data_IF_246806464478
#
_entry.id   IF_246806464478
#
_cell.length_a   1.000
_cell.length_b   1.000
_cell.length_c   1.000
_cell.angle_alpha   90.00
_cell.angle_beta   90.00
_cell.angle_gamma   90.00
#
_symmetry.space_group_name_H-M   'P 1'
#
loop_
_entity.id
_entity.type
_entity.pdbx_description
1 polymer ?
#
# COMPACT_ATOMS: atom_id res chain seq x y z
N UNK A 1 5.08 -10.40 8.26
CA UNK A 1 5.51 -10.61 7.04
C UNK A 1 6.70 -10.81 6.78
N UNK A 2 6.98 -11.57 6.36
CA UNK A 2 8.30 -11.39 5.80
C UNK A 2 8.67 -10.72 4.45
N UNK A 3 9.42 -9.75 4.30
CA UNK A 3 9.61 -8.96 3.12
C UNK A 3 10.53 -7.89 3.36
N UNK A 4 11.49 -8.01 2.01
CA UNK A 4 12.46 -6.72 1.88
C UNK A 4 11.63 -5.57 2.48
N UNK A 5 12.21 -4.62 3.36
CA UNK A 5 11.65 -3.17 3.63
C UNK A 5 11.65 -2.42 2.56
N UNK A 6 10.20 -1.73 1.96
CA UNK A 6 10.02 -1.07 1.02
C UNK A 6 11.05 0.51 1.03
N UNK A 7 10.74 0.88 2.46
CA UNK A 7 11.61 1.85 2.53
C UNK A 7 12.82 2.27 2.55
N UNK A 8 14.06 0.90 1.68
CA UNK A 8 15.41 0.65 1.37
C UNK A 8 15.50 1.92 -0.06
N UNK A 9 14.53 1.66 -0.92
CA UNK A 9 14.55 3.07 -1.84
C UNK A 9 14.34 4.40 -1.09
N UNK A 10 13.57 4.71 -0.52
CA UNK A 10 13.35 5.70 0.09
C UNK A 10 11.92 6.60 -0.58
N UNK A 11 11.05 5.11 -0.58
CA UNK A 11 9.58 5.69 -1.63
C UNK A 11 8.87 5.28 -0.76
N UNK A 12 7.52 5.50 -0.89
CA UNK A 12 6.72 5.46 -0.59
C UNK A 12 5.71 3.89 -1.18
N UNK A 13 4.89 3.18 -0.11
CA UNK A 13 4.60 1.67 -1.19
C UNK A 13 4.09 1.86 -2.45
N UNK A 14 2.88 2.92 -1.99
CA UNK A 14 2.42 3.77 -3.38
C UNK A 14 3.01 4.09 -4.65
N UNK A 15 4.01 4.47 -4.69
CA UNK A 15 5.19 5.24 -5.41
C UNK A 15 6.53 3.86 -6.27
N UNK A 16 5.77 2.39 -5.61
CA UNK A 16 6.84 1.62 -6.11
C UNK A 16 6.60 1.06 -7.73
N UNK A 17 6.74 1.38 -8.28
CA UNK A 17 5.99 1.61 -9.90
C UNK A 17 6.74 1.69 -10.69
N UNK A 18 6.87 1.14 -11.85
CA UNK A 18 7.59 1.44 -13.48
C UNK A 18 8.80 1.59 -13.18
N UNK A 19 9.57 2.38 -13.48
CA UNK A 19 11.60 2.71 -13.06
C UNK A 19 11.34 2.68 -11.49
N UNK A 20 10.49 2.79 -10.78
CA UNK A 20 11.10 2.20 -9.22
C UNK A 20 10.45 1.35 -9.01
N UNK A 21 9.72 0.41 -9.38
CA UNK A 21 9.71 -0.99 -9.10
C UNK A 21 11.19 -1.64 -9.51
N UNK A 22 12.21 -1.27 -10.94
CA UNK A 22 13.16 -1.54 -11.26
C UNK A 22 14.12 -1.56 -10.44
N UNK A 23 14.21 -0.45 -9.93
CA UNK A 23 15.45 0.25 -8.59
C UNK A 23 15.08 -0.92 -7.34
N UNK A 24 13.76 -0.58 -6.77
CA UNK A 24 13.53 -1.61 -5.99
C UNK A 24 13.78 -3.02 -5.78
N UNK A 25 13.33 -3.34 -7.25
CA UNK A 25 13.91 -4.54 -7.46
C UNK A 25 15.24 -5.24 -7.36
N UNK A 26 16.16 -4.25 -7.86
CA UNK A 26 17.82 -4.38 -7.59
C UNK A 26 17.80 -4.29 -6.25
N UNK A 27 17.46 -3.32 -5.75
CA UNK A 27 18.32 -3.06 -3.75
C UNK A 27 17.64 -4.70 -3.01
N UNK A 28 16.20 -5.00 -3.74
CA UNK A 28 15.65 -6.03 -2.95
C UNK A 28 16.31 -7.85 -2.76
N UNK A 29 16.93 -7.67 -4.38
CA UNK A 29 18.03 -8.69 -4.67
C UNK A 29 19.55 -8.29 -3.87
N UNK A 30 19.80 -7.18 -4.10
CA UNK A 30 21.34 -7.28 -3.11
C UNK A 30 20.98 -7.35 -1.78
N UNK A 31 19.93 -6.95 -0.96
CA UNK A 31 19.17 -7.30 0.47
C UNK A 31 19.38 -8.81 0.55
N UNK A 32 18.34 -9.07 -0.66
CA UNK A 32 18.66 -10.81 -0.34
C UNK A 32 20.00 -11.47 -0.78
N UNK A 33 20.82 -10.93 -1.63
CA UNK A 33 21.85 -11.60 -1.26
C UNK A 33 22.91 -11.58 -0.14
N UNK A 34 22.69 -10.78 0.54
CA UNK A 34 23.90 -10.04 1.81
C UNK A 34 22.81 -11.17 3.01
N UNK A 35 21.33 -11.10 2.83
CA UNK A 35 20.78 -12.27 4.30
C UNK A 35 20.76 -13.60 4.03
N UNK A 36 21.26 -14.12 2.77
CA UNK A 36 21.75 -15.31 2.26
C UNK A 36 23.26 -15.88 2.71
N UNK A 37 23.90 -14.60 2.75
CA UNK A 37 25.46 -14.86 3.04
C UNK A 37 25.24 -15.13 4.69
N UNK A 38 24.48 -14.06 5.42
CA UNK A 38 24.16 -14.13 7.16
C UNK A 38 23.64 -15.62 7.77
N UNK A 39 22.50 -16.19 6.48
CA UNK A 39 22.01 -17.17 6.99
C UNK A 39 23.32 -17.98 6.75
N UNK A 40 24.02 -18.29 6.41
CA UNK A 40 24.83 -19.41 6.09
C UNK A 40 26.33 -19.17 7.36
N UNK A 41 26.55 -17.72 7.65
CA UNK A 41 27.93 -17.71 8.31
C UNK A 41 26.83 -17.95 10.15
N UNK A 42 25.43 -17.95 10.16
CA UNK A 42 24.95 -18.21 11.28
C UNK A 42 24.48 -19.26 11.61
N UNK A 43 24.93 -20.47 11.96
CA UNK A 43 24.21 -21.41 11.90
C UNK A 43 22.72 -21.14 12.54
N UNK A 44 21.99 -21.21 11.48
CA UNK A 44 20.09 -20.61 11.45
C UNK A 44 19.79 -22.23 12.64
N UNK A 45 19.37 -21.88 14.14
CA UNK A 45 19.56 -22.86 15.12
C UNK A 45 17.77 -23.97 14.69
N UNK A 46 17.02 -23.26 13.93
CA UNK A 46 15.51 -23.62 13.22
C UNK A 46 15.59 -24.66 11.70
N UNK A 47 16.44 -24.40 10.88
CA UNK A 47 16.31 -24.98 9.69
C UNK A 47 15.24 -23.97 9.07
N UNK A 48 15.01 -22.89 9.32
CA UNK A 48 14.02 -21.83 8.52
C UNK A 48 14.98 -21.27 7.87
N UNK A 49 14.77 -21.22 6.33
CA UNK A 49 15.58 -20.34 5.75
C UNK A 49 14.34 -18.79 5.35
N UNK A 50 15.05 -17.82 5.81
CA UNK A 50 14.57 -15.78 6.24
C UNK A 50 14.33 -15.49 4.74
N UNK A 51 15.66 -15.47 3.80
CA UNK A 51 15.90 -15.66 2.66
C UNK A 51 15.03 -16.36 1.83
N UNK A 52 14.64 -17.45 1.67
CA UNK A 52 13.89 -18.29 0.76
C UNK A 52 12.56 -17.68 1.35
N UNK A 53 11.92 -17.52 2.59
CA UNK A 53 10.66 -17.22 3.00
C UNK A 53 10.36 -15.68 2.17
N UNK A 54 11.05 -14.75 2.08
CA UNK A 54 11.38 -13.50 1.91
C UNK A 54 10.84 -13.31 -0.16
N UNK A 55 11.86 -14.28 -0.54
CA UNK A 55 11.57 -14.52 -1.56
C UNK A 55 10.12 -15.27 -2.26
N UNK A 56 9.99 -16.02 -1.49
CA UNK A 56 8.46 -16.90 -2.19
C UNK A 56 7.78 -15.48 -1.72
N UNK A 57 7.69 -14.58 -0.50
CA UNK A 57 6.62 -13.79 -0.70
C UNK A 57 6.58 -12.70 -1.53
N UNK A 58 7.93 -12.07 -2.39
CA UNK A 58 7.74 -11.60 -3.56
C UNK A 58 7.28 -12.34 -5.15
N UNK A 59 7.36 -13.56 -5.03
CA UNK A 59 7.51 -14.11 -6.08
C UNK A 59 5.87 -14.51 -6.28
N UNK A 60 5.15 -15.03 -5.09
CA UNK A 60 3.93 -14.93 -5.08
C UNK A 60 2.64 -13.66 -4.91
N UNK A 61 3.79 -12.25 -4.90
CA UNK A 61 2.72 -10.87 -4.79
C UNK A 61 2.54 -10.99 -3.63
N UNK A 62 2.76 -11.36 -2.75
CA UNK A 62 1.84 -11.50 -1.35
C UNK A 62 2.71 -10.65 -0.59
N UNK A 63 3.79 -10.43 -0.86
CA UNK A 63 4.03 -8.81 -0.26
C UNK A 63 3.59 -7.69 -0.49
N UNK A 64 2.30 -7.73 -1.58
CA UNK A 64 1.95 -6.43 -1.99
C UNK A 64 0.51 -6.61 -1.15
N UNK A 65 0.06 -7.46 -0.86
CA UNK A 65 -0.85 -7.93 0.02
C UNK A 65 -1.14 -7.25 1.06
N UNK A 66 0.37 -7.85 2.01
CA UNK A 66 0.58 -7.00 2.95
C UNK A 66 1.01 -5.74 3.02
N UNK A 67 1.27 -5.15 2.18
CA UNK A 67 1.83 -4.26 2.26
C UNK A 67 0.35 -2.70 2.16
N UNK A 68 -0.53 -3.05 1.43
CA UNK A 68 -1.53 -2.98 1.12
C UNK A 68 -2.29 -2.67 3.33
N UNK A 69 -2.61 -4.32 3.80
CA UNK A 69 -2.67 -3.77 5.02
C UNK A 69 -2.33 -2.99 6.05
N UNK A 70 -0.50 -2.69 5.71
CA UNK A 70 -0.04 -2.21 6.56
C UNK A 70 -0.21 -1.01 6.19
N UNK A 71 -0.38 -0.07 5.34
CA UNK A 71 -0.55 1.20 4.54
C UNK A 71 -1.99 1.41 4.36
N UNK A 72 -2.63 1.37 4.84
CA UNK A 72 -4.34 2.44 4.74
C UNK A 72 -4.38 3.30 3.86
N UNK A 73 -3.72 4.31 3.84
CA UNK A 73 -3.45 5.19 2.96
C UNK A 73 -2.96 5.05 1.36
N UNK A 74 -2.16 3.89 1.03
CA UNK A 74 -1.16 3.63 -0.21
C UNK A 74 -2.25 2.11 -0.83
N UNK A 75 -3.63 1.63 0.36
CA UNK A 75 -3.75 0.38 0.32
C UNK A 75 -4.30 0.26 -1.31
N UNK A 76 -5.48 0.87 -1.69
CA UNK A 76 -5.74 1.53 -2.72
C UNK A 76 -5.20 1.47 -3.74
N UNK A 77 -4.31 2.31 -4.07
CA UNK A 77 -3.18 2.39 -5.07
C UNK A 77 -2.42 1.06 -5.13
N UNK A 78 -1.86 0.61 -4.12
CA UNK A 78 -0.83 -0.84 -4.14
C UNK A 78 -1.92 -1.59 -4.41
N UNK A 79 -3.25 -1.85 -4.25
CA UNK A 79 -4.25 -2.81 -4.95
C UNK A 79 -4.06 -2.49 -6.22
N UNK A 80 -4.20 -1.51 -7.11
CA UNK A 80 -4.59 -1.26 -8.32
C UNK A 80 -3.53 -1.45 -9.19
N UNK A 81 -2.23 -1.18 -8.69
CA UNK A 81 -0.79 -1.56 -9.00
C UNK A 81 -0.77 -2.95 -9.04
N UNK A 82 -0.61 -3.37 -8.15
CA UNK A 82 0.31 -4.68 -7.49
C UNK A 82 -0.92 -6.39 -7.91
N UNK A 83 -1.58 -5.79 -7.55
CA UNK A 83 -2.66 -7.28 -7.02
C UNK A 83 -3.76 -7.18 -7.96
N UNK A 84 -4.96 -6.22 -8.57
CA UNK A 84 -5.57 -6.15 -9.71
C UNK A 84 -4.55 -7.22 -10.92
N UNK A 85 -3.97 -6.48 -11.36
CA UNK A 85 -3.06 -6.92 -12.85
C UNK A 85 -3.16 -8.57 -12.86
N UNK A 86 -2.63 -9.43 -11.69
CA UNK A 86 -2.62 -10.41 -11.33
C UNK A 86 -3.56 -11.14 -11.45
N UNK A 87 -5.07 -11.26 -10.98
CA UNK A 87 -5.73 -11.97 -11.30
C UNK A 87 -6.98 -11.24 -12.64
N UNK A 88 -6.59 -10.65 -13.38
CA UNK A 88 -6.91 -9.61 -14.98
C UNK A 88 -8.24 -8.72 -14.57
N UNK A 89 -8.14 -8.21 -13.21
CA UNK A 89 -9.08 -7.76 -12.60
C UNK A 89 -8.23 -5.59 -12.99
N UNK A 90 -9.50 -4.93 -13.07
CA UNK A 90 -9.40 -3.99 -13.37
C UNK A 90 -9.19 -3.27 -12.40
N UNK A 91 -8.54 -1.88 -11.69
CA UNK A 91 -9.03 -1.11 -10.59
C UNK A 91 -10.62 -0.82 -11.15
N UNK A 92 -11.73 -0.75 -10.40
CA UNK A 92 -13.01 -0.06 -11.20
C UNK A 92 -13.74 0.45 -9.57
N UNK A 93 -14.81 1.07 -9.67
CA UNK A 93 -15.61 1.80 -8.18
C UNK A 93 -16.01 0.46 -7.52
N UNK A 94 -16.08 -0.99 -8.50
CA UNK A 94 -16.85 -1.87 -7.47
C UNK A 94 -15.96 -2.77 -6.45
N UNK A 95 -14.27 -1.97 -7.52
CA UNK A 95 -13.56 -2.86 -6.40
C UNK A 95 -12.68 -2.09 -5.07
N UNK A 96 -12.83 -0.41 -5.41
CA UNK A 96 -12.99 0.46 -4.15
C UNK A 96 -14.28 -0.02 -3.58
N UNK A 97 -15.63 0.34 -3.76
CA UNK A 97 -16.67 -0.46 -2.88
C UNK A 97 -16.59 -1.41 -2.19
N UNK A 98 -15.82 -2.26 -2.80
CA UNK A 98 -16.00 -4.03 -1.93
C UNK A 98 -14.74 -3.74 -0.94
N UNK A 99 -13.40 -3.04 -1.19
CA UNK A 99 -12.23 -2.70 -0.69
C UNK A 99 -13.25 -1.84 0.95
N UNK A 100 -13.65 -0.97 0.51
CA UNK A 100 -14.29 -0.08 1.59
C UNK A 100 -14.64 -0.59 2.67
N UNK A 101 -15.55 -1.56 1.81
CA UNK A 101 -16.80 -2.72 3.08
C UNK A 101 -16.09 -3.39 3.98
N UNK A 102 -14.65 -3.55 4.27
CA UNK A 102 -13.67 -3.85 4.91
C UNK A 102 -13.42 -2.93 5.74
N UNK A 103 -13.31 -1.85 5.88
CA UNK A 103 -12.49 -0.99 7.15
C UNK A 103 -13.60 -0.63 7.89
N UNK A 104 -14.94 -0.78 7.99
CA UNK A 104 -15.47 -0.65 9.27
C UNK A 104 -17.31 -0.89 8.53
N UNK A 105 -17.78 -1.47 9.70
CA UNK A 105 -19.15 -2.23 9.72
C UNK A 105 -19.63 -0.13 9.49
N UNK A 106 -20.74 -0.52 8.30
CA UNK A 106 -21.42 0.70 7.40
C UNK A 106 -20.92 1.78 7.44
N UNK A 107 -19.64 1.29 6.66
CA UNK A 107 -18.87 2.61 5.68
C UNK A 107 -18.96 3.18 4.75
N UNK A 108 -20.58 3.01 4.07
CA UNK A 108 -21.23 3.88 3.57
C UNK A 108 -21.96 4.95 4.09
N UNK A 109 -22.40 4.48 5.46
CA UNK A 109 -23.08 5.25 5.97
C UNK A 109 -21.89 6.95 6.67
N UNK A 110 -21.17 6.61 6.95
CA UNK A 110 -19.51 6.92 7.16
C UNK A 110 -19.54 7.79 5.74
N UNK A 111 -19.30 7.68 4.64
CA UNK A 111 -19.07 8.22 3.41
C UNK A 111 -20.10 9.33 3.29
N UNK A 112 -21.27 8.84 3.21
CA UNK A 112 -22.07 9.99 3.03
C UNK A 112 -22.32 10.56 4.26
N UNK A 113 -22.26 10.76 5.21
CA UNK A 113 -22.14 11.38 6.65
C UNK A 113 -21.02 12.24 6.21
N UNK A 114 -19.34 12.24 5.86
CA UNK A 114 -18.38 12.70 5.72
C UNK A 114 -18.51 14.05 4.74
N UNK A 115 -19.77 13.22 3.24
CA UNK A 115 -20.02 14.21 2.65
C UNK A 115 -20.62 15.24 2.96
N UNK A 116 -21.98 15.23 3.64
CA UNK A 116 -22.90 15.68 4.51
C UNK A 116 -22.00 17.36 4.83
N UNK A 117 -21.21 16.71 5.84
CA UNK A 117 -20.39 17.39 6.44
C UNK A 117 -19.49 18.12 5.93
N UNK A 118 -18.85 17.93 4.80
CA UNK A 118 -18.50 18.59 4.13
C UNK A 118 -18.77 19.79 3.16
N UNK A 119 -19.83 19.67 2.76
CA UNK A 119 -21.21 20.28 2.21
C UNK A 119 -21.59 21.13 3.23
N UNK A 120 -21.54 20.86 4.26
CA UNK A 120 -22.04 22.36 5.59
C UNK A 120 -20.42 22.79 5.92
N UNK A 121 -19.35 22.22 5.87
CA UNK A 121 -18.26 22.78 5.70
C UNK A 121 -17.71 24.27 5.01
N UNK A 122 -17.93 23.74 3.69
CA UNK A 122 -17.59 24.71 2.72
C UNK A 122 -18.57 25.59 2.96
N UNK A 123 -19.81 25.70 2.56
CA UNK A 123 -20.90 26.80 3.08
C UNK A 123 -20.62 27.35 4.09
N UNK A 124 -20.07 26.91 5.15
CA UNK A 124 -19.48 27.83 6.43
C UNK A 124 -18.03 28.72 5.99
N UNK A 125 -17.16 28.07 5.31
CA UNK A 125 -16.38 28.43 4.73
C UNK A 125 -16.41 29.79 4.05
N UNK A 126 -17.22 29.55 2.57
CA UNK A 126 -17.78 30.50 1.85
C UNK A 126 -18.61 32.16 2.75
N UNK A 127 -19.20 31.60 4.01
CA UNK A 127 -19.83 32.48 4.41
C UNK A 127 -18.96 33.20 5.31
N UNK A 128 -17.88 33.41 5.74
CA UNK A 128 -17.02 33.79 6.77
C UNK A 128 -15.92 34.48 5.66
N UNK A 129 -15.26 33.47 4.63
CA UNK A 129 -14.36 34.08 3.71
C UNK A 129 -14.66 34.55 2.53
N UNK A 130 -16.19 34.84 1.98
CA UNK A 130 -16.52 35.07 0.55
C UNK A 130 -16.64 36.54 0.83
N UNK A 131 -16.66 36.69 1.98
CA UNK A 131 -17.18 38.51 2.28
C UNK A 131 -16.01 39.37 2.05
N UNK A 132 -14.71 38.26 2.32
CA UNK A 132 -13.69 39.36 2.38
C UNK A 132 -12.99 39.74 0.99
N UNK A 133 -13.57 39.31 -0.39
CA UNK A 133 -13.09 39.91 -1.60
C UNK A 133 -13.68 41.12 -2.57
N UNK A 134 -14.58 41.42 -2.04
CA UNK A 134 -15.55 42.61 -2.37
C UNK A 134 -15.04 43.59 -1.54
N UNK A 135 -14.13 44.11 -0.74
CA UNK A 135 -13.74 45.57 -0.37
C UNK A 135 -12.15 45.55 -0.70
#
# INVERSE_FOLDING_TARGET
MLAVPYWITRRGIDEIEGDYLDEFDKARQEFLHILVQEERSTSAEHGLSLSKMTQEMWDSKGVWFWFCIESMNASLCVMAQHICPRFSMHPSSDVETTMSSFWSQGSAQIVEKKRADLEAYEKELRQLFGKALCE
#
